data_IF_896243130279
#
_entry.id   IF_896243130279
#
_cell.length_a   1.000
_cell.length_b   1.000
_cell.length_c   1.000
_cell.angle_alpha   90.00
_cell.angle_beta   90.00
_cell.angle_gamma   90.00
#
_symmetry.space_group_name_H-M   'P 1'
#
loop_
_entity.id
_entity.type
_entity.pdbx_description
1 polymer ?
#
# COMPACT_ATOMS: atom_id res chain seq x y z
N UNK A 1 26.13 -0.05 -43.83
CA UNK A 1 25.24 0.62 -44.46
C UNK A 1 24.60 1.50 -43.05
N UNK A 2 24.35 2.89 -42.82
CA UNK A 2 24.45 3.45 -42.14
C UNK A 2 22.89 3.87 -42.51
N UNK A 3 22.26 3.54 -41.49
CA UNK A 3 20.86 3.68 -41.28
C UNK A 3 20.86 5.22 -40.38
N UNK A 4 19.60 5.71 -40.79
CA UNK A 4 19.91 7.24 -39.93
C UNK A 4 18.94 7.07 -38.33
N UNK A 5 18.14 5.89 -38.29
CA UNK A 5 17.53 5.64 -37.10
C UNK A 5 18.88 4.42 -35.78
N UNK A 6 18.05 4.72 -34.90
CA UNK A 6 19.45 3.41 -33.78
C UNK A 6 18.65 1.85 -34.14
N UNK A 7 18.11 1.51 -35.02
CA UNK A 7 17.87 0.32 -35.40
C UNK A 7 17.88 -0.08 -36.99
N UNK A 8 18.22 -1.21 -37.63
CA UNK A 8 18.04 -1.29 -39.30
C UNK A 8 16.12 -1.12 -39.25
N UNK A 9 15.25 -0.74 -40.45
CA UNK A 9 13.91 -0.58 -40.26
C UNK A 9 13.53 -1.86 -40.68
N UNK A 10 12.24 -2.54 -40.72
CA UNK A 10 12.05 -4.27 -41.16
C UNK A 10 11.76 -3.84 -42.74
N UNK A 11 11.96 -5.01 -43.47
CA UNK A 11 11.67 -4.67 -44.73
C UNK A 11 10.50 -3.66 -44.97
N UNK A 12 10.75 -2.62 -46.41
CA UNK A 12 9.85 -1.95 -47.01
C UNK A 12 9.77 -0.92 -45.90
N UNK A 13 10.43 -0.57 -44.79
CA UNK A 13 9.97 0.35 -43.92
C UNK A 13 11.01 1.74 -43.78
N UNK A 14 10.97 2.75 -44.48
CA UNK A 14 11.44 4.05 -44.89
C UNK A 14 11.37 4.68 -43.59
N UNK A 15 13.07 4.79 -42.26
CA UNK A 15 12.87 5.12 -41.45
C UNK A 15 12.66 6.98 -41.14
N UNK A 16 11.73 7.68 -40.31
CA UNK A 16 11.91 9.05 -41.05
C UNK A 16 11.79 9.90 -38.94
N UNK A 17 12.89 10.65 -39.22
CA UNK A 17 13.52 11.22 -38.27
C UNK A 17 12.27 12.43 -38.27
N UNK A 18 12.50 13.14 -39.00
CA UNK A 18 11.75 14.49 -39.13
C UNK A 18 10.43 14.48 -38.56
N UNK A 19 9.76 13.04 -39.16
CA UNK A 19 8.13 12.87 -38.95
C UNK A 19 8.34 11.58 -38.42
N UNK A 20 8.56 11.18 -37.67
CA UNK A 20 7.90 9.48 -36.97
C UNK A 20 6.76 9.52 -36.35
N UNK A 21 6.68 8.37 -37.16
CA UNK A 21 5.48 7.73 -36.73
C UNK A 21 5.28 7.63 -35.34
N UNK A 22 3.48 8.01 -34.98
CA UNK A 22 3.67 7.93 -33.71
C UNK A 22 2.71 6.27 -33.04
N UNK A 23 2.94 5.99 -32.28
CA UNK A 23 2.71 4.57 -32.19
C UNK A 23 2.49 4.73 -30.86
N UNK A 24 2.71 5.31 -30.35
CA UNK A 24 2.62 5.25 -28.15
C UNK A 24 2.71 5.91 -27.58
N UNK A 25 3.42 7.31 -28.23
CA UNK A 25 3.68 8.72 -27.73
C UNK A 25 2.70 9.26 -27.37
N UNK A 26 1.78 9.52 -27.84
CA UNK A 26 0.29 10.46 -27.45
C UNK A 26 -0.50 9.73 -26.10
N UNK A 27 -0.51 8.66 -26.64
CA UNK A 27 -1.00 7.40 -25.14
C UNK A 27 -0.06 7.32 -24.19
N UNK A 28 1.00 7.39 -24.05
CA UNK A 28 2.01 7.84 -22.88
C UNK A 28 1.69 9.21 -21.99
N UNK A 29 1.65 10.24 -22.73
CA UNK A 29 1.27 11.56 -22.21
C UNK A 29 0.27 11.96 -21.60
N UNK A 30 -0.73 11.10 -22.41
CA UNK A 30 -2.83 11.54 -21.92
C UNK A 30 -2.73 10.35 -20.86
N UNK A 31 -1.97 9.13 -20.51
CA UNK A 31 -1.71 8.15 -19.24
C UNK A 31 -1.38 8.88 -18.55
N UNK A 32 0.04 9.10 -18.46
CA UNK A 32 0.68 10.43 -17.32
C UNK A 32 0.18 11.20 -16.88
N UNK A 33 -0.61 12.26 -17.44
CA UNK A 33 -1.13 13.37 -17.17
C UNK A 33 -2.60 12.43 -16.36
N UNK A 34 -3.03 11.52 -17.28
CA UNK A 34 -4.51 11.10 -16.54
C UNK A 34 -4.12 10.40 -15.11
N UNK A 35 -3.00 9.72 -14.87
CA UNK A 35 -3.03 9.12 -13.65
C UNK A 35 -2.26 10.13 -12.46
N UNK A 36 -1.54 11.32 -13.02
CA UNK A 36 -1.13 12.17 -12.29
C UNK A 36 -2.78 12.99 -11.86
N UNK A 37 -3.66 13.33 -12.34
CA UNK A 37 -4.62 13.63 -12.04
C UNK A 37 -5.31 13.02 -10.99
N UNK A 38 -5.78 12.28 -11.30
CA UNK A 38 -6.56 10.79 -10.73
C UNK A 38 -6.35 10.49 -8.98
N UNK A 39 -4.51 10.30 -8.96
CA UNK A 39 -3.98 9.77 -7.88
C UNK A 39 -3.82 11.28 -7.53
N UNK A 40 -3.47 12.07 -7.65
CA UNK A 40 -3.55 13.42 -6.77
C UNK A 40 -4.88 14.03 -6.01
N UNK A 41 -6.28 13.93 -7.00
CA UNK A 41 -7.50 13.77 -6.60
C UNK A 41 -7.14 12.62 -5.23
N UNK A 42 -6.99 11.72 -5.58
CA UNK A 42 -7.42 10.63 -4.42
C UNK A 42 -6.86 10.85 -3.16
N UNK A 43 -5.45 11.17 -3.22
CA UNK A 43 -4.78 11.31 -2.29
C UNK A 43 -4.65 12.59 -1.52
N UNK A 44 -5.28 13.82 -2.13
CA UNK A 44 -5.54 15.01 -1.84
C UNK A 44 -6.85 14.95 -0.92
N UNK A 45 -7.63 13.72 -1.45
CA UNK A 45 -8.83 13.75 -0.54
C UNK A 45 -8.72 13.08 0.83
N UNK A 46 -7.88 11.98 0.60
CA UNK A 46 -7.25 10.95 1.67
C UNK A 46 -6.92 12.41 2.84
N UNK A 47 -5.64 12.82 2.35
CA UNK A 47 -5.23 13.74 3.40
C UNK A 47 -6.37 14.71 3.76
N UNK A 48 -7.32 15.58 3.79
CA UNK A 48 -8.22 16.10 3.98
C UNK A 48 -9.07 15.19 4.64
N UNK A 49 -9.53 14.13 4.42
CA UNK A 49 -10.18 13.38 5.77
C UNK A 49 -9.40 13.08 6.71
N UNK A 50 -7.94 13.29 6.16
CA UNK A 50 -7.33 12.40 8.16
C UNK A 50 -6.99 14.44 8.49
N UNK A 51 -6.84 15.01 8.29
CA UNK A 51 -6.94 16.23 9.08
C UNK A 51 -7.63 16.94 9.23
N UNK A 52 -9.05 17.07 8.91
CA UNK A 52 -10.42 17.89 9.43
C UNK A 52 -11.36 16.64 9.92
N UNK A 53 -11.37 15.44 9.25
CA UNK A 53 -12.25 14.77 10.32
C UNK A 53 -11.83 13.21 10.55
N UNK A 54 -11.06 12.52 10.82
CA UNK A 54 -10.31 11.42 11.36
C UNK A 54 -9.72 11.99 12.74
N UNK A 55 -8.79 13.21 13.04
CA UNK A 55 -8.71 13.66 14.19
C UNK A 55 -7.33 13.09 14.57
N UNK A 56 -6.31 12.15 14.31
CA UNK A 56 -5.30 11.32 14.99
C UNK A 56 -4.15 11.19 13.91
N UNK A 57 -3.01 11.15 14.52
CA UNK A 57 -1.62 11.43 14.20
C UNK A 57 -1.26 10.75 12.60
N UNK A 58 -0.21 10.97 12.09
CA UNK A 58 -0.28 10.25 10.91
C UNK A 58 0.21 8.52 11.17
N UNK A 59 -0.31 7.78 10.08
CA UNK A 59 -0.02 6.62 10.32
C UNK A 59 0.49 5.81 9.50
N UNK A 60 1.34 4.48 10.19
CA UNK A 60 2.65 4.19 8.65
C UNK A 60 1.68 3.77 7.67
N UNK A 61 0.20 3.38 7.40
CA UNK A 61 -0.01 3.20 6.12
C UNK A 61 -0.54 4.87 4.92
N UNK A 62 -0.19 5.82 6.23
CA UNK A 62 -0.48 7.42 5.56
C UNK A 62 1.27 7.71 4.85
N UNK A 63 2.15 7.11 5.61
CA UNK A 63 3.60 7.54 5.09
C UNK A 63 3.66 6.76 3.72
N UNK A 64 3.12 5.48 4.07
CA UNK A 64 3.41 4.55 2.70
C UNK A 64 3.03 5.14 1.58
N UNK A 65 1.68 5.92 1.66
CA UNK A 65 1.08 6.33 0.50
C UNK A 65 1.44 7.71 0.22
N UNK A 66 1.88 8.15 1.44
CA UNK A 66 2.02 9.77 0.93
C UNK A 66 3.56 9.73 -0.01
N UNK A 67 4.66 8.75 0.22
CA UNK A 67 5.57 8.41 -0.38
C UNK A 67 5.47 7.36 -1.35
N UNK A 68 5.02 6.56 -1.93
CA UNK A 68 4.65 6.35 -3.11
C UNK A 68 3.77 6.87 -3.92
N UNK A 69 3.17 8.05 -3.14
CA UNK A 69 2.75 9.10 -4.52
C UNK A 69 4.11 10.08 -4.89
N UNK A 70 4.19 10.45 -3.97
CA UNK A 70 6.30 11.13 -4.54
C UNK A 70 6.77 10.59 -5.51
N UNK A 71 6.95 9.19 -5.10
CA UNK A 71 7.59 8.02 -6.15
C UNK A 71 7.11 8.15 -7.39
N UNK A 72 5.71 8.35 -7.37
CA UNK A 72 4.82 8.12 -8.85
C UNK A 72 5.15 9.48 -9.91
N UNK A 73 5.17 10.53 -8.70
CA UNK A 73 5.13 11.75 -9.55
C UNK A 73 6.78 11.89 -10.34
N UNK A 74 7.87 11.58 -9.67
CA UNK A 74 8.93 11.03 -10.21
C UNK A 74 8.99 10.29 -11.20
N UNK A 75 8.27 9.37 -11.78
CA UNK A 75 8.09 8.26 -12.12
C UNK A 75 7.29 8.76 -13.69
N UNK A 76 6.36 9.68 -13.24
CA UNK A 76 5.28 9.90 -14.77
C UNK A 76 6.63 11.53 -15.01
N UNK A 77 7.41 12.40 -14.26
CA UNK A 77 8.06 13.11 -14.82
C UNK A 77 8.97 12.25 -15.87
N UNK A 78 9.61 11.54 -15.25
CA UNK A 78 10.82 10.66 -15.89
C UNK A 78 9.68 10.17 -17.67
N UNK A 79 8.91 9.91 -17.27
CA UNK A 79 7.97 8.86 -18.59
C UNK A 79 7.67 10.09 -19.44
N UNK A 80 7.46 11.35 -18.95
CA UNK A 80 6.90 12.27 -19.87
C UNK A 80 8.73 13.36 -20.76
N UNK A 81 9.37 13.24 -20.14
CA UNK A 81 10.47 13.55 -20.71
C UNK A 81 11.03 12.57 -21.49
N UNK A 82 11.09 11.21 -21.33
CA UNK A 82 11.57 10.01 -22.47
C UNK A 82 10.81 10.51 -23.30
N UNK A 83 9.54 10.55 -23.37
CA UNK A 83 8.17 10.84 -24.48
C UNK A 83 9.04 11.94 -25.20
N UNK A 84 9.94 12.80 -25.22
CA UNK A 84 10.45 13.79 -26.30
C UNK A 84 11.73 13.38 -26.38
N UNK A 85 11.79 12.19 -26.24
CA UNK A 85 13.32 11.50 -26.65
C UNK A 85 12.98 10.30 -27.20
N UNK A 86 11.64 9.93 -27.82
CA UNK A 86 11.69 8.71 -28.60
C UNK A 86 10.63 7.16 -27.80
N UNK A 87 10.13 7.92 -26.48
CA UNK A 87 9.52 6.83 -26.14
C UNK A 87 7.86 7.06 -26.89
N UNK A 88 7.86 5.75 -27.30
CA UNK A 88 6.37 5.51 -28.23
C UNK A 88 6.50 5.63 -29.54
N UNK A 89 7.70 5.99 -29.88
CA UNK A 89 8.43 5.78 -31.20
C UNK A 89 9.19 4.56 -31.90
N UNK A 90 8.66 4.35 -32.94
CA UNK A 90 9.65 2.91 -33.33
C UNK A 90 11.47 3.11 -33.60
N UNK A 91 12.03 2.46 -33.23
CA UNK A 91 13.40 2.67 -32.57
C UNK A 91 14.43 2.89 -33.63
N UNK A 92 14.02 2.41 -34.94
CA UNK A 92 14.56 3.08 -36.43
C UNK A 92 14.32 4.41 -36.75
N UNK A 93 13.03 5.25 -36.11
CA UNK A 93 12.41 6.40 -36.53
C UNK A 93 13.53 7.30 -34.98
N UNK A 94 14.13 6.72 -34.12
CA UNK A 94 14.91 7.83 -33.44
C UNK A 94 16.20 7.39 -33.09
N UNK A 95 16.72 9.41 -33.04
CA UNK A 95 18.05 9.16 -33.62
C UNK A 95 19.14 8.73 -32.65
N UNK A 96 20.21 8.00 -32.77
CA UNK A 96 21.05 7.45 -32.12
C UNK A 96 21.42 8.34 -30.56
N UNK A 97 21.37 9.99 -31.05
CA UNK A 97 21.78 10.41 -29.50
C UNK A 97 20.16 11.00 -28.60
N UNK A 98 19.28 10.76 -29.02
CA UNK A 98 17.96 10.94 -28.58
C UNK A 98 17.37 9.39 -27.78
N UNK A 99 18.27 8.07 -28.52
CA UNK A 99 18.30 7.05 -27.91
C UNK A 99 19.10 6.66 -26.14
N UNK A 100 20.72 8.22 -26.48
CA UNK A 100 21.32 7.50 -25.46
C UNK A 100 19.90 8.19 -24.14
N UNK A 101 19.72 9.28 -24.39
CA UNK A 101 18.77 10.23 -23.74
C UNK A 101 17.74 9.40 -22.79
N UNK A 102 16.85 8.71 -23.68
CA UNK A 102 16.08 7.69 -23.50
C UNK A 102 16.44 6.52 -22.60
N UNK A 103 17.56 5.81 -23.06
CA UNK A 103 18.25 5.06 -22.08
C UNK A 103 18.02 5.39 -20.43
N UNK A 104 18.49 6.87 -20.95
CA UNK A 104 18.79 7.40 -19.59
C UNK A 104 17.97 7.77 -18.75
N UNK A 105 16.61 8.21 -19.29
CA UNK A 105 15.39 7.53 -18.02
C UNK A 105 14.90 7.04 -18.08
N UNK A 106 14.75 6.22 -19.09
CA UNK A 106 14.59 4.31 -18.71
C UNK A 106 15.32 3.45 -17.26
N UNK A 107 16.38 3.95 -17.19
CA UNK A 107 17.01 3.71 -16.20
C UNK A 107 16.61 4.50 -14.71
N UNK A 108 16.41 5.79 -14.86
CA UNK A 108 15.60 6.44 -13.78
C UNK A 108 13.98 5.84 -13.86
N UNK A 109 13.58 5.54 -14.74
CA UNK A 109 11.94 5.36 -14.26
C UNK A 109 12.26 3.69 -13.72
N UNK A 110 13.24 2.80 -13.62
CA UNK A 110 13.54 1.67 -12.94
C UNK A 110 13.72 2.03 -11.97
N UNK A 111 14.73 2.81 -11.67
CA UNK A 111 14.70 3.27 -9.88
C UNK A 111 13.86 4.18 -9.42
N UNK A 112 13.02 4.82 -9.89
CA UNK A 112 11.54 5.31 -9.10
C UNK A 112 10.31 4.26 -9.11
N UNK A 113 9.94 2.92 -10.24
CA UNK A 113 9.10 2.07 -9.95
C UNK A 113 9.18 1.42 -8.75
N UNK A 114 10.66 0.57 -8.41
CA UNK A 114 11.08 -0.20 -7.75
C UNK A 114 10.41 -0.36 -6.09
N UNK A 115 11.04 1.02 -5.63
CA UNK A 115 10.58 1.76 -4.35
C UNK A 115 8.77 2.23 -4.68
N UNK A 116 8.58 2.92 -5.56
CA UNK A 116 7.14 3.31 -5.75
C UNK A 116 6.47 1.57 -5.51
N UNK A 117 6.82 0.52 -6.35
CA UNK A 117 5.76 -0.58 -6.23
C UNK A 117 6.14 -1.03 -4.64
N UNK A 118 7.05 -1.19 -3.90
CA UNK A 118 7.29 -1.66 -2.69
C UNK A 118 6.39 -0.75 -1.61
N UNK A 119 6.64 0.80 -1.79
CA UNK A 119 5.75 1.43 -0.67
C UNK A 119 4.16 1.78 -1.00
N UNK A 120 3.27 1.29 -2.30
CA UNK A 120 2.38 1.11 -2.57
C UNK A 120 1.57 0.07 -1.88
N UNK A 121 2.73 -1.38 -2.17
CA UNK A 121 2.33 -2.45 -1.57
C UNK A 121 1.85 -2.49 0.03
N UNK A 122 3.34 -2.07 0.58
CA UNK A 122 2.98 -1.71 2.29
C UNK A 122 2.12 -1.57 2.37
N UNK A 123 1.41 0.06 2.27
CA UNK A 123 0.58 0.67 2.38
C UNK A 123 -0.59 0.09 2.19
N UNK A 124 -1.00 -0.76 1.12
CA UNK A 124 -2.29 -1.88 1.20
C UNK A 124 -2.32 -2.91 2.18
N UNK A 125 -0.99 -3.85 2.46
CA UNK A 125 -0.89 -4.53 3.76
C UNK A 125 -1.00 -3.85 4.82
N UNK A 126 -0.54 -2.56 5.22
CA UNK A 126 -0.54 -1.86 6.63
C UNK A 126 -2.20 -1.36 6.86
N UNK A 127 -2.93 -1.23 5.79
CA UNK A 127 -4.08 -1.12 5.91
C UNK A 127 -4.99 -2.51 6.01
N UNK A 128 -4.78 -3.45 5.61
CA UNK A 128 -5.31 -4.67 5.53
C UNK A 128 -4.93 -5.09 7.41
N UNK A 129 -3.70 -5.15 7.89
CA UNK A 129 -3.57 -5.15 9.48
C UNK A 129 -4.17 -4.25 9.70
N UNK A 130 -4.41 -2.77 9.51
CA UNK A 130 -5.77 -2.46 10.65
C UNK A 130 -7.11 -2.40 10.66
N UNK A 131 -7.24 -3.05 9.78
CA UNK A 131 -8.49 -3.84 9.12
C UNK A 131 -9.12 -4.97 9.84
N UNK A 132 -8.23 -5.98 10.26
CA UNK A 132 -8.22 -7.23 10.72
C UNK A 132 -7.42 -7.61 11.83
N UNK A 133 -6.82 -6.70 12.14
CA UNK A 133 -5.38 -6.80 13.23
C UNK A 133 -6.26 -6.64 14.50
N UNK A 134 -7.64 -6.44 14.65
CA UNK A 134 -8.28 -6.82 16.26
C UNK A 134 -8.81 -8.17 16.07
N UNK A 135 -8.55 -8.99 15.58
CA UNK A 135 -9.50 -9.95 15.41
C UNK A 135 -8.58 -11.52 15.63
N UNK A 136 -7.48 -11.33 14.41
CA UNK A 136 -6.86 -12.51 14.88
C UNK A 136 -5.02 -12.26 14.48
N UNK A 137 -4.77 -12.63 15.57
CA UNK A 137 -3.14 -12.48 16.39
C UNK A 137 -2.25 -12.62 15.82
N UNK A 138 -2.51 -14.50 15.41
CA UNK A 138 -1.70 -15.25 14.78
C UNK A 138 -1.64 -14.79 13.61
N UNK A 139 -2.45 -14.43 12.47
CA UNK A 139 -2.46 -13.83 11.11
C UNK A 139 -1.56 -12.35 11.39
N UNK A 140 -1.68 -11.52 12.42
CA UNK A 140 -0.46 -10.58 12.29
C UNK A 140 1.13 -10.88 12.04
N UNK A 141 1.42 -11.91 12.59
CA UNK A 141 2.66 -12.32 12.71
C UNK A 141 2.69 -12.77 11.33
N UNK A 142 2.44 -13.57 10.28
CA UNK A 142 2.41 -13.72 9.42
C UNK A 142 2.31 -12.55 8.32
N UNK A 143 1.69 -11.86 8.57
CA UNK A 143 1.51 -10.79 7.54
C UNK A 143 2.99 -9.90 7.90
N UNK A 144 3.12 -9.25 8.82
CA UNK A 144 4.74 -8.62 9.26
C UNK A 144 5.52 -9.59 9.11
N UNK A 145 5.72 -10.83 9.09
CA UNK A 145 7.17 -11.69 8.23
C UNK A 145 6.61 -11.71 7.06
N UNK A 146 5.76 -11.39 5.95
CA UNK A 146 5.51 -11.19 4.70
C UNK A 146 5.89 -9.73 3.89
N UNK A 147 5.84 -8.66 5.07
CA UNK A 147 6.34 -7.82 4.90
C UNK A 147 7.79 -7.11 4.85
N UNK A 148 8.20 -8.26 6.28
CA UNK A 148 9.81 -8.24 5.94
C UNK A 148 10.18 -8.79 4.97
N UNK A 149 9.80 -9.79 4.11
CA UNK A 149 10.30 -10.65 3.26
C UNK A 149 9.97 -9.80 2.17
N UNK A 150 8.76 -9.18 1.68
CA UNK A 150 9.31 -8.22 0.38
C UNK A 150 9.84 -6.89 0.48
N UNK A 151 9.98 -6.84 1.72
CA UNK A 151 11.18 -4.54 1.69
C UNK A 151 12.43 -5.65 1.58
N UNK A 152 12.77 -6.89 2.35
CA UNK A 152 14.02 -7.62 1.94
C UNK A 152 14.51 -8.15 0.45
N UNK A 153 13.53 -8.39 -0.18
CA UNK A 153 13.34 -8.72 -1.92
C UNK A 153 13.40 -7.50 -2.77
N UNK A 154 12.71 -6.04 -1.95
CA UNK A 154 12.81 -4.82 -3.40
C UNK A 154 13.72 -4.09 -2.71
N UNK A 155 14.06 -4.32 -1.75
CA UNK A 155 15.46 -3.03 -1.19
C UNK A 155 16.77 -4.12 -1.63
N UNK A 156 16.84 -5.50 -1.90
CA UNK A 156 18.17 -5.87 -2.96
C UNK A 156 18.09 -5.87 -4.25
N UNK A 157 16.45 -5.80 -4.74
CA UNK A 157 16.47 -5.66 -6.18
C UNK A 157 17.05 -4.19 -6.76
N UNK A 158 16.26 -3.45 -5.75
CA UNK A 158 16.87 -2.05 -6.17
C UNK A 158 18.03 -1.74 -5.95
N UNK A 159 18.94 -2.15 -5.27
CA UNK A 159 20.45 -2.35 -5.18
C UNK A 159 21.20 -3.04 -6.56
N UNK A 160 20.24 -4.11 -7.00
CA UNK A 160 21.00 -5.07 -8.16
C UNK A 160 20.59 -4.23 -9.30
N UNK A 161 19.69 -3.35 -9.22
CA UNK A 161 19.09 -2.01 -10.39
C UNK A 161 19.88 -1.16 -10.64
N UNK A 162 20.38 -0.43 -9.20
CA UNK A 162 21.60 0.78 -9.04
C UNK A 162 22.96 0.02 -9.58
N UNK A 163 23.34 -1.01 -9.16
CA UNK A 163 24.81 -1.53 -9.78
C UNK A 163 24.27 -2.66 -11.12
N UNK A 164 23.02 -2.26 -12.15
CA UNK A 164 23.10 -3.55 -13.41
C UNK A 164 24.23 -2.94 -13.93
N UNK A 165 25.30 -1.97 -14.12
CA UNK A 165 26.15 -2.21 -15.31
C UNK A 165 27.63 -1.47 -14.31
N UNK A 166 28.44 -1.61 -14.54
CA UNK A 166 29.90 -1.61 -14.11
C UNK A 166 30.77 -1.16 -15.15
N UNK A 167 31.11 0.23 -15.44
CA UNK A 167 30.65 1.38 -15.04
C UNK A 167 28.72 1.37 -15.95
N UNK A 168 28.24 2.54 -14.65
CA UNK A 168 27.28 3.05 -14.97
C UNK A 168 26.52 3.05 -16.73
N UNK A 169 27.66 3.68 -16.93
CA UNK A 169 27.87 4.44 -18.05
C UNK A 169 27.63 3.37 -19.54
N UNK A 170 27.70 2.49 -19.17
CA UNK A 170 27.92 1.27 -20.13
C UNK A 170 26.52 0.90 -20.71
N UNK A 171 25.12 1.35 -19.28
CA UNK A 171 23.91 1.20 -19.45
C UNK A 171 22.84 1.96 -20.82
N UNK A 172 23.56 2.93 -20.97
CA UNK A 172 23.67 4.39 -21.98
C UNK A 172 24.09 3.80 -23.22
N UNK A 173 25.47 3.79 -23.27
CA UNK A 173 26.35 3.00 -24.07
C UNK A 173 26.26 2.15 -24.73
N UNK A 174 25.24 1.42 -24.71
CA UNK A 174 24.78 -0.05 -25.12
C UNK A 174 25.62 -1.31 -25.02
N UNK A 175 26.73 -1.16 -24.43
CA UNK A 175 27.75 -1.98 -24.26
C UNK A 175 28.00 -3.12 -22.88
N UNK A 176 26.69 -4.22 -23.60
CA UNK A 176 26.10 -5.05 -22.63
C UNK A 176 26.89 -6.09 -22.45
N UNK A 177 28.07 -6.10 -22.37
CA UNK A 177 29.28 -7.35 -21.78
C UNK A 177 29.27 -6.87 -20.50
N UNK A 178 29.44 -5.51 -20.05
CA UNK A 178 30.01 -5.03 -18.71
C UNK A 178 28.34 -4.77 -17.79
N UNK A 179 27.40 -5.35 -18.37
CA UNK A 179 25.74 -5.45 -17.74
C UNK A 179 25.45 -6.44 -17.30
N UNK A 180 24.78 -6.85 -16.13
CA UNK A 180 23.58 -7.88 -15.89
C UNK A 180 22.78 -7.70 -17.03
N UNK A 181 22.38 -9.23 -16.57
CA UNK A 181 21.28 -9.55 -18.05
C UNK A 181 19.95 -8.88 -17.16
N UNK A 182 19.59 -7.45 -17.89
CA UNK A 182 18.56 -6.71 -17.71
C UNK A 182 17.19 -7.45 -17.84
N UNK A 183 17.00 -8.48 -18.83
CA UNK A 183 15.76 -9.47 -19.38
C UNK A 183 15.87 -10.17 -18.08
N UNK A 184 16.34 -10.98 -17.15
CA UNK A 184 16.33 -12.13 -16.84
C UNK A 184 15.96 -11.27 -15.21
N UNK A 185 16.48 -10.11 -15.26
CA UNK A 185 16.25 -9.02 -14.06
C UNK A 185 14.55 -8.71 -13.98
N UNK A 186 14.35 -7.98 -15.16
CA UNK A 186 12.90 -7.91 -15.38
C UNK A 186 11.75 -8.47 -15.43
N UNK A 187 12.31 -9.58 -15.96
CA UNK A 187 11.49 -10.81 -16.09
C UNK A 187 11.23 -11.58 -14.48
N UNK A 188 12.24 -11.34 -13.66
CA UNK A 188 12.26 -11.94 -12.55
C UNK A 188 11.88 -10.67 -11.54
N UNK A 189 11.92 -9.53 -11.83
CA UNK A 189 10.97 -8.57 -11.10
C UNK A 189 9.46 -8.77 -11.38
N UNK A 190 9.24 -8.83 -12.82
CA UNK A 190 7.84 -8.81 -13.05
C UNK A 190 6.62 -10.37 -12.65
N UNK A 191 7.52 -11.32 -12.27
CA UNK A 191 7.31 -12.60 -11.64
C UNK A 191 6.99 -12.36 -10.28
N UNK A 192 7.55 -11.76 -10.09
CA UNK A 192 7.55 -11.20 -8.27
C UNK A 192 6.43 -10.56 -8.02
N UNK A 193 6.48 -9.20 -8.95
CA UNK A 193 5.66 -8.39 -8.52
C UNK A 193 3.87 -8.61 -8.61
N UNK A 194 3.84 -9.95 -9.65
CA UNK A 194 2.42 -10.78 -9.40
C UNK A 194 2.10 -11.80 -8.52
N UNK A 195 3.04 -12.38 -8.00
CA UNK A 195 3.05 -13.18 -6.65
C UNK A 195 2.97 -12.34 -6.11
N UNK A 196 3.58 -11.95 -5.60
CA UNK A 196 3.12 -10.13 -4.34
C UNK A 196 1.97 -9.67 -4.51
N UNK A 197 1.55 -9.64 -5.55
CA UNK A 197 -0.10 -8.79 -5.58
C UNK A 197 -0.96 -9.86 -5.53
N UNK A 198 -0.91 -10.84 -5.76
CA UNK A 198 -1.65 -12.07 -5.84
C UNK A 198 -1.43 -12.60 -4.17
N UNK A 199 -0.46 -12.45 -3.36
CA UNK A 199 -0.22 -12.82 -2.56
C UNK A 199 -1.31 -11.67 -1.44
N UNK A 200 -1.67 -10.44 -1.93
CA UNK A 200 -1.49 -9.37 -1.14
C UNK A 200 -3.06 -9.18 -1.15
N UNK A 201 -3.65 -9.93 -2.33
CA UNK A 201 -5.19 -10.10 -3.08
C UNK A 201 -5.87 -11.28 -2.28
N UNK A 202 -5.35 -12.42 -1.88
CA UNK A 202 -6.02 -13.37 -1.25
C UNK A 202 -5.53 -13.22 0.10
N UNK A 203 -5.02 -12.37 0.89
CA UNK A 203 -4.82 -11.94 2.03
C UNK A 203 -6.01 -12.31 2.83
N UNK A 204 -7.12 -11.00 2.69
CA UNK A 204 -8.17 -10.58 2.98
C UNK A 204 -9.72 -11.78 3.18
N UNK A 205 -9.09 -12.30 1.53
CA UNK A 205 -10.13 -13.64 1.26
C UNK A 205 -10.82 -14.79 2.70
N UNK A 206 -9.50 -15.33 2.88
CA UNK A 206 -9.91 -16.60 4.31
C UNK A 206 -10.30 -15.70 5.57
N UNK A 207 -10.10 -14.31 5.29
CA UNK A 207 -10.20 -13.70 7.12
C UNK A 207 -11.65 -12.98 6.76
N UNK A 208 -12.22 -12.56 5.75
CA UNK A 208 -13.90 -12.79 5.00
C UNK A 208 -14.61 -13.57 5.65
N UNK A 209 -13.96 -14.80 5.24
CA UNK A 209 -14.65 -15.74 5.12
C UNK A 209 -15.16 -16.77 6.41
N UNK A 210 -13.84 -16.59 7.89
CA UNK A 210 -14.41 -17.06 8.96
C UNK A 210 -15.00 -16.31 9.78
N UNK A 211 -15.43 -14.80 9.10
CA UNK A 211 -16.10 -13.66 10.24
C UNK A 211 -17.40 -13.14 9.82
N UNK A 212 -18.29 -13.44 10.76
CA UNK A 212 -19.86 -13.28 10.28
C UNK A 212 -19.67 -11.22 10.33
N UNK A 213 -18.78 -10.97 9.53
CA UNK A 213 -19.26 -9.34 9.05
C UNK A 213 -20.48 -8.77 8.50
N UNK A 214 -20.53 -7.50 9.57
CA UNK A 214 -21.88 -6.44 8.93
C UNK A 214 -21.61 -6.41 7.55
N UNK A 215 -22.56 -6.37 6.96
CA UNK A 215 -23.03 -5.84 5.38
C UNK A 215 -21.76 -4.70 5.23
N UNK A 216 -21.91 -3.44 5.80
CA UNK A 216 -21.05 -2.39 5.69
C UNK A 216 -19.30 -2.99 5.27
N UNK A 217 -19.02 -3.32 6.24
CA UNK A 217 -17.50 -3.80 6.38
C UNK A 217 -17.20 -4.64 5.24
N UNK A 218 -18.18 -5.75 4.66
CA UNK A 218 -17.88 -6.87 3.89
C UNK A 218 -17.77 -5.97 2.21
N UNK A 219 -18.83 -4.81 2.16
CA UNK A 219 -18.93 -3.74 1.18
C UNK A 219 -17.56 -3.24 0.55
N UNK A 220 -16.87 -2.60 1.53
CA UNK A 220 -15.81 -1.95 2.09
C UNK A 220 -14.40 -2.99 1.63
N UNK A 221 -14.45 -4.07 2.48
CA UNK A 221 -13.43 -5.01 1.76
C UNK A 221 -13.89 -5.40 0.40
N UNK A 222 -14.50 -6.12 -0.01
CA UNK A 222 -14.98 -6.08 -1.50
C UNK A 222 -14.16 -5.25 -2.73
N UNK A 223 -14.75 -3.81 -2.08
CA UNK A 223 -14.38 -2.88 -2.93
C UNK A 223 -12.51 -2.79 -3.44
N UNK A 224 -11.86 -3.33 -1.96
CA UNK A 224 -10.25 -3.03 -2.00
C UNK A 224 -10.06 -4.17 -2.59
N UNK A 225 -10.94 -5.77 -2.77
CA UNK A 225 -10.58 -6.97 -3.42
C UNK A 225 -10.16 -6.74 -4.92
N UNK A 226 -11.46 -5.88 -5.01
CA UNK A 226 -11.99 -5.70 -6.72
C UNK A 226 -10.81 -4.80 -7.16
N UNK A 227 -10.82 -3.69 -6.43
CA UNK A 227 -9.53 -2.79 -6.88
C UNK A 227 -7.92 -3.17 -7.02
N UNK A 228 -7.89 -3.99 -6.06
CA UNK A 228 -6.75 -5.12 -5.89
C UNK A 228 -6.60 -6.17 -6.90
N UNK A 229 -8.09 -6.56 -7.56
CA UNK A 229 -7.95 -7.59 -8.57
C UNK A 229 -7.53 -7.06 -9.91
N UNK A 230 -8.23 -5.92 -9.89
CA UNK A 230 -7.37 -5.03 -11.72
C UNK A 230 -5.99 -5.01 -11.30
N UNK A 231 -5.22 -3.82 -9.97
CA UNK A 231 -3.66 -3.89 -10.35
C UNK A 231 -3.36 -4.91 -10.81
N UNK A 232 -3.73 -6.51 -9.90
CA UNK A 232 -2.79 -7.51 -10.26
C UNK A 232 -3.08 -8.12 -11.81
N UNK A 233 -4.44 -7.88 -12.20
CA UNK A 233 -4.34 -7.93 -14.15
C UNK A 233 -3.37 -7.14 -14.52
N UNK A 234 -3.21 -5.92 -14.61
CA UNK A 234 -2.41 -5.28 -15.05
C UNK A 234 -0.63 -5.76 -14.93
N UNK A 235 -0.44 -6.59 -13.37
CA UNK A 235 0.78 -7.05 -13.17
C UNK A 235 1.26 -8.33 -14.24
N UNK A 236 0.17 -9.15 -14.21
CA UNK A 236 0.07 -10.24 -15.06
C UNK A 236 -0.23 -9.80 -16.81
N UNK A 237 -0.27 -9.29 -16.73
CA UNK A 237 -0.24 -8.48 -18.67
C UNK A 237 0.87 -7.57 -18.95
N UNK A 238 1.44 -7.09 -17.76
CA UNK A 238 2.99 -6.96 -17.81
C UNK A 238 3.89 -7.89 -17.98
N UNK A 239 3.55 -8.95 -17.17
CA UNK A 239 4.81 -10.04 -17.64
C UNK A 239 4.58 -10.83 -18.63
N UNK A 240 3.23 -11.01 -18.88
CA UNK A 240 2.44 -11.35 -20.34
C UNK A 240 3.30 -10.54 -21.65
N UNK A 241 3.41 -9.65 -21.42
CA UNK A 241 4.15 -8.61 -22.15
C UNK A 241 5.61 -9.06 -22.46
N UNK A 242 6.18 -8.68 -21.29
CA UNK A 242 7.86 -9.12 -21.45
C UNK A 242 8.28 -10.92 -22.01
N UNK A 243 6.91 -11.28 -21.44
CA UNK A 243 8.00 -12.59 -22.01
C UNK A 243 7.31 -12.89 -23.40
N UNK A 244 6.22 -12.04 -24.03
CA UNK A 244 5.93 -12.29 -25.64
C UNK A 244 7.06 -11.11 -26.45
N UNK A 245 7.66 -10.00 -26.17
CA UNK A 245 8.26 -9.61 -26.64
C UNK A 245 9.63 -9.49 -26.52
N UNK A 246 10.42 -10.80 -25.64
CA UNK A 246 11.53 -11.05 -25.47
C UNK A 246 12.24 -11.03 -26.55
N UNK A 247 11.81 -11.27 -27.63
CA UNK A 247 12.60 -11.13 -29.01
C UNK A 247 12.20 -10.04 -30.25
N UNK A 248 11.65 -9.01 -29.81
CA UNK A 248 11.52 -8.19 -30.62
C UNK A 248 12.29 -7.22 -30.49
N UNK A 249 12.94 -6.54 -31.60
CA UNK A 249 13.89 -5.42 -31.68
C UNK A 249 13.36 -4.35 -31.41
N UNK A 250 12.67 -4.06 -31.02
CA UNK A 250 11.78 -2.53 -30.92
C UNK A 250 11.83 -2.17 -29.66
N UNK A 251 12.75 -1.93 -28.47
CA UNK A 251 13.22 -1.45 -27.24
C UNK A 251 12.33 -0.33 -26.82
N UNK A 252 11.70 0.53 -27.66
CA UNK A 252 11.59 1.86 -27.36
C UNK A 252 10.05 1.54 -27.12
N UNK A 253 9.26 0.86 -28.14
CA UNK A 253 8.14 0.44 -28.06
C UNK A 253 7.53 -0.37 -26.80
N UNK A 254 8.91 -1.43 -26.64
CA UNK A 254 8.63 -2.44 -25.49
C UNK A 254 8.41 -1.77 -24.00
N UNK A 255 9.56 -1.08 -23.78
CA UNK A 255 10.02 -0.31 -22.73
C UNK A 255 8.61 0.63 -22.59
N UNK A 256 8.48 1.48 -23.60
CA UNK A 256 6.86 2.34 -23.41
C UNK A 256 5.47 1.57 -22.46
N UNK A 257 5.16 0.73 -23.41
CA UNK A 257 4.55 -0.21 -23.12
C UNK A 257 4.68 -1.12 -21.23
N UNK A 258 5.81 -1.39 -20.70
CA UNK A 258 6.22 -1.72 -19.25
C UNK A 258 5.87 -0.38 -18.70
N UNK A 259 6.13 0.88 -19.12
CA UNK A 259 6.17 2.07 -18.21
C UNK A 259 4.82 2.12 -18.03
N UNK A 260 3.80 2.03 -18.88
CA UNK A 260 2.15 2.12 -19.11
C UNK A 260 1.54 1.82 -18.00
N UNK A 261 2.08 0.09 -18.33
CA UNK A 261 1.77 -0.72 -17.47
C UNK A 261 1.67 -0.73 -16.17
N UNK A 262 2.88 -0.48 -15.70
CA UNK A 262 3.55 -0.25 -14.40
C UNK A 262 3.05 0.90 -14.17
N UNK A 263 2.21 2.32 -14.59
CA UNK A 263 1.74 3.15 -14.20
C UNK A 263 0.33 2.83 -13.70
N UNK A 264 -0.49 2.13 -14.67
CA UNK A 264 -1.38 1.54 -14.33
C UNK A 264 -1.38 0.80 -12.95
N UNK A 265 -0.63 -0.15 -12.80
CA UNK A 265 -0.66 -1.23 -11.33
C UNK A 265 -0.41 -0.15 -10.27
N UNK A 266 0.62 0.40 -10.28
CA UNK A 266 0.57 1.51 -8.86
C UNK A 266 -0.60 2.71 -8.65
N UNK A 267 -0.26 2.82 -10.00
CA UNK A 267 -1.54 3.96 -9.97
C UNK A 267 -3.09 3.18 -9.36
N UNK A 268 -3.65 2.28 -9.80
CA UNK A 268 -5.25 2.10 -9.02
C UNK A 268 -4.67 1.01 -7.58
N UNK A 269 -3.51 0.51 -7.36
CA UNK A 269 -3.05 0.41 -6.22
C UNK A 269 -3.04 1.62 -5.23
N UNK A 270 -2.45 2.97 -5.66
CA UNK A 270 -2.68 3.79 -4.78
C UNK A 270 -4.08 4.35 -4.44
N UNK A 271 -4.65 4.66 -5.58
CA UNK A 271 -6.38 4.65 -5.35
C UNK A 271 -6.97 4.00 -4.57
N UNK A 272 -6.62 2.66 -4.66
CA UNK A 272 -7.48 1.65 -3.83
C UNK A 272 -6.81 1.59 -2.30
N UNK A 273 -5.92 1.87 -1.77
CA UNK A 273 -4.83 2.61 -0.46
C UNK A 273 -5.71 3.79 -0.26
N UNK A 274 -6.22 5.01 -0.99
CA UNK A 274 -7.07 5.89 -0.51
C UNK A 274 -8.45 5.87 -0.43
N UNK A 275 -9.13 4.45 -1.19
CA UNK A 275 -10.89 4.27 -0.58
C UNK A 275 -11.21 4.18 0.80
N UNK A 276 -10.54 3.42 1.72
CA UNK A 276 -10.72 3.61 2.84
C UNK A 276 -11.14 4.53 4.18
N UNK A 277 -10.44 5.54 3.66
CA UNK A 277 -10.51 6.84 3.91
C UNK A 277 -11.57 7.86 3.28
N UNK A 278 -11.66 7.78 2.30
CA UNK A 278 -13.29 8.07 1.57
C UNK A 278 -14.44 7.37 1.76
N UNK A 279 -14.08 6.02 1.85
CA UNK A 279 -15.59 5.46 2.59
C UNK A 279 -16.14 5.67 3.98
N UNK A 280 -14.95 6.18 5.18
CA UNK A 280 -14.97 6.75 6.38
C UNK A 280 -15.38 8.31 6.11
N UNK A 281 -15.16 8.89 5.58
CA UNK A 281 -15.88 10.24 4.85
C UNK A 281 -17.13 10.57 4.34
N UNK A 282 -17.68 9.70 3.43
CA UNK A 282 -18.74 9.58 3.12
C UNK A 282 -20.00 9.11 4.05
N UNK A 283 -19.35 8.12 5.07
CA UNK A 283 -20.11 7.50 6.25
C UNK A 283 -20.35 8.71 7.01
N UNK A 284 -19.70 9.61 7.11
CA UNK A 284 -19.95 10.71 8.56
C UNK A 284 -20.21 11.59 7.77
N UNK A 285 -20.32 12.09 6.42
CA UNK A 285 -21.31 13.54 5.54
C UNK A 285 -22.76 13.00 5.93
N UNK A 286 -23.00 11.56 5.15
CA UNK A 286 -24.34 11.17 5.15
C UNK A 286 -25.40 11.25 6.23
N UNK A 287 -24.45 11.34 7.65
CA UNK A 287 -25.59 11.12 8.66
C UNK A 287 -25.81 9.65 8.94
N UNK A 288 -26.07 8.77 9.39
CA UNK A 288 -26.69 7.83 9.89
C UNK A 288 -28.45 7.80 9.85
N UNK A 289 -29.07 7.14 8.95
CA UNK A 289 -30.59 7.25 9.47
C UNK A 289 -30.30 6.48 10.45
N UNK A 290 -31.14 7.14 11.77
CA UNK A 290 -31.16 6.29 12.93
C UNK A 290 -32.23 5.22 12.93
N UNK A 291 -31.50 4.14 12.60
CA UNK A 291 -32.39 3.27 13.04
C UNK A 291 -32.49 3.05 14.38
N UNK A 292 -33.88 3.48 15.29
CA UNK A 292 -34.11 3.42 16.37
C UNK A 292 -33.34 2.29 17.07
N UNK A 293 -33.11 1.73 17.61
CA UNK A 293 -32.83 0.55 18.63
C UNK A 293 -33.98 0.85 19.72
N UNK A 294 -35.21 -0.04 19.57
CA UNK A 294 -35.83 0.04 21.35
C UNK A 294 -35.22 -0.18 22.29
N UNK A 295 -35.08 0.53 23.03
CA UNK A 295 -34.44 0.76 24.41
C UNK A 295 -35.97 0.31 24.55
N UNK A 296 -35.34 -1.57 25.07
CA UNK A 296 -36.25 -2.20 25.92
C UNK A 296 -35.11 -1.92 27.59
N UNK A 297 -35.93 -0.73 27.92
CA UNK A 297 -35.32 -1.19 29.27
C UNK A 297 -35.78 -2.18 30.38
N UNK A 298 -34.17 -2.46 30.92
CA UNK A 298 -34.32 -3.82 31.88
C UNK A 298 -34.43 -3.23 32.77
N UNK A 299 -35.54 -3.06 33.49
CA UNK A 299 -35.75 -2.91 34.94
C UNK A 299 -35.23 -4.00 35.90
N UNK A 300 -34.28 -4.16 36.50
CA UNK A 300 -33.62 -4.77 37.70
C UNK A 300 -34.49 -4.30 38.59
N UNK A 301 -35.28 -5.94 39.24
CA UNK A 301 -35.88 -5.63 40.23
C UNK A 301 -34.51 -5.26 41.70
N UNK A 302 -35.27 -4.48 42.39
CA UNK A 302 -34.86 -4.08 43.74
C UNK A 302 -35.60 -3.80 44.38
N UNK A 303 -35.78 -4.78 45.58
CA UNK A 303 -37.03 -4.29 46.61
C UNK A 303 -35.93 -3.19 47.76
N UNK A 304 -36.75 -2.05 47.98
CA UNK A 304 -36.91 -1.29 49.18
C UNK A 304 -37.76 -0.69 49.49
N UNK A 305 -38.15 -0.85 50.93
CA UNK A 305 -39.70 -0.64 51.43
C UNK A 305 -39.82 0.73 51.92
N UNK A 306 -41.16 1.05 52.27
CA UNK A 306 -41.00 2.55 52.94
C UNK A 306 -41.33 4.24 52.24
N UNK A 307 -42.99 3.89 52.11
CA UNK A 307 -43.66 5.04 52.36
C UNK A 307 -44.02 6.42 52.09
N UNK A 308 -45.04 6.80 50.87
CA UNK A 308 -45.61 8.46 51.22
C UNK A 308 -45.55 9.54 50.31
N UNK A 309 -46.33 9.45 49.60
CA UNK A 309 -47.17 10.59 49.13
C UNK A 309 -46.44 11.87 48.33
N UNK A 310 -46.78 12.10 46.82
CA UNK A 310 -47.27 13.58 45.93
C UNK A 310 -46.35 13.14 44.81
N UNK A 311 -47.56 13.30 43.68
CA UNK A 311 -47.19 13.82 42.34
C UNK A 311 -46.80 15.73 42.64
N UNK A 312 -46.56 16.24 41.65
CA UNK A 312 -46.25 16.63 40.12
C UNK A 312 -45.43 16.59 39.65
N UNK A 313 -45.47 16.22 38.26
CA UNK A 313 -44.34 16.41 37.15
C UNK A 313 -43.82 17.74 36.89
N UNK A 314 -42.71 18.07 35.62
CA UNK A 314 -42.33 18.46 34.59
C UNK A 314 -41.03 19.97 35.82
N UNK A 315 -40.35 20.45 35.16
CA UNK A 315 -39.76 20.57 33.66
C UNK A 315 -38.54 21.14 33.20
N UNK A 316 -37.88 20.72 32.62
CA UNK A 316 -36.69 21.43 31.26
C UNK A 316 -35.45 21.61 31.66
N UNK A 317 -34.24 22.13 31.10
CA UNK A 317 -33.76 21.82 30.19
C UNK A 317 -32.32 22.72 30.23
N UNK A 318 -31.51 21.71 29.37
CA UNK A 318 -30.32 22.38 28.39
C UNK A 318 -29.18 23.08 29.49
N UNK A 319 -27.90 22.70 28.98
CA UNK A 319 -27.23 22.99 27.94
C UNK A 319 -25.91 21.97 27.67
N UNK A 320 -25.73 21.71 26.43
CA UNK A 320 -24.08 20.82 26.06
C UNK A 320 -22.85 22.42 25.99
N UNK A 321 -21.97 22.05 26.32
CA UNK A 321 -20.73 22.65 26.17
C UNK A 321 -19.49 22.27 26.30
N UNK A 322 -18.57 22.39 24.87
CA UNK A 322 -17.85 21.48 24.22
C UNK A 322 -16.44 22.57 24.70
N UNK A 323 -15.30 21.32 24.99
CA UNK A 323 -13.96 22.00 25.00
C UNK A 323 -13.15 23.02 25.99
N UNK A 324 -11.87 22.61 26.13
CA UNK A 324 -10.79 22.73 26.72
C UNK A 324 -10.08 21.99 27.49
N UNK A 325 -8.59 21.28 26.13
CA UNK A 325 -7.52 21.01 26.62
C UNK A 325 -6.22 21.19 25.65
N UNK A 326 -5.59 22.09 26.12
CA UNK A 326 -4.13 22.57 25.55
C UNK A 326 -3.53 22.98 26.69
N UNK A 327 -2.27 22.51 27.18
CA UNK A 327 -1.14 21.56 26.41
C UNK A 327 0.20 21.55 27.87
N UNK A 328 1.22 21.15 27.04
CA UNK A 328 2.45 20.39 27.84
C UNK A 328 2.67 19.03 28.34
N UNK A 329 3.23 18.56 28.35
CA UNK A 329 5.05 18.56 27.68
C UNK A 329 5.96 17.90 27.28
N UNK A 330 7.02 17.75 26.67
CA UNK A 330 8.15 16.68 25.98
C UNK A 330 8.48 15.94 27.25
N UNK A 331 9.18 14.99 26.68
CA UNK A 331 10.30 14.23 26.95
C UNK A 331 10.39 13.26 26.55
N UNK A 332 11.56 13.13 25.29
CA UNK A 332 12.09 11.39 25.16
C UNK A 332 12.76 11.10 25.86
N UNK A 333 12.87 10.11 26.58
CA UNK A 333 13.56 8.81 27.14
C UNK A 333 13.50 7.88 26.49
N UNK A 334 14.74 7.10 26.40
CA UNK A 334 14.88 5.61 25.81
C UNK A 334 15.72 4.94 26.89
N UNK A 335 15.18 3.71 26.89
CA UNK A 335 16.00 2.55 27.70
C UNK A 335 15.38 2.23 29.14
N UNK A 336 15.19 0.57 28.88
CA UNK A 336 15.37 -0.62 30.17
C UNK A 336 14.53 -0.84 30.69
N UNK A 337 13.00 -1.99 30.69
CA UNK A 337 13.25 -2.77 32.08
C UNK A 337 12.49 -4.05 31.30
N UNK A 338 12.87 -4.70 29.96
CA UNK A 338 12.10 -6.28 30.39
C UNK A 338 12.49 -6.87 31.25
N UNK A 339 12.14 -6.67 32.61
CA UNK A 339 12.65 -7.82 33.99
C UNK A 339 11.65 -8.11 34.60
N UNK A 340 10.17 -7.96 34.25
CA UNK A 340 9.38 -7.88 35.52
C UNK A 340 7.82 -8.60 35.21
N UNK A 341 7.74 -9.44 34.15
CA UNK A 341 6.82 -10.23 33.63
C UNK A 341 6.90 -11.77 33.91
N UNK A 342 7.91 -12.32 34.54
CA UNK A 342 7.71 -13.94 34.99
C UNK A 342 7.60 -14.04 36.68
N UNK A 343 7.35 -13.46 36.83
CA UNK A 343 7.25 -13.58 38.66
C UNK A 343 5.56 -13.46 39.23
N UNK A 344 4.58 -14.05 38.57
CA UNK A 344 3.54 -13.91 39.69
C UNK A 344 2.77 -15.74 38.65
N UNK A 345 3.28 -16.75 38.62
CA UNK A 345 3.00 -18.08 38.46
C UNK A 345 3.61 -18.87 38.78
N UNK A 346 4.16 -18.60 40.72
CA UNK A 346 4.59 -19.81 41.63
C UNK A 346 4.51 -19.13 42.74
N UNK A 347 3.32 -19.24 43.29
CA UNK A 347 2.94 -19.09 44.66
C UNK A 347 2.25 -20.56 45.02
N UNK A 348 3.13 -21.24 45.50
CA UNK A 348 2.52 -22.75 45.83
C UNK A 348 3.00 -22.60 47.79
N UNK A 349 2.44 -22.53 48.89
CA UNK A 349 2.60 -22.26 49.63
C UNK A 349 3.25 -23.64 50.38
N UNK A 350 4.44 -23.89 51.01
CA UNK A 350 4.94 -25.06 51.84
C UNK A 350 4.91 -24.38 53.08
N UNK A 351 4.07 -25.50 53.81
CA UNK A 351 4.07 -26.20 55.17
C UNK A 351 5.05 -25.24 56.16
N UNK A 352 4.83 -24.19 56.98
CA UNK A 352 5.63 -24.75 58.03
C UNK A 352 5.06 -25.72 59.11
N UNK A 353 6.44 -26.45 59.90
CA UNK A 353 6.12 -27.54 60.99
C UNK A 353 6.31 -27.02 62.23
N UNK A 354 5.58 -27.37 63.22
CA UNK A 354 6.35 -27.86 64.60
C UNK A 354 5.50 -26.81 65.60
N UNK A 355 4.95 -26.98 66.42
CA UNK A 355 5.25 -27.10 67.94
C UNK A 355 3.85 -27.19 69.05
N UNK A 356 3.05 -28.56 69.69
CA UNK A 356 2.79 -28.22 70.77
C UNK A 356 1.65 -28.94 71.04
N UNK A 357 2.40 -29.99 71.61
CA UNK A 357 1.79 -31.52 72.62
C UNK A 357 0.96 -30.99 73.44
N UNK A 358 0.07 -30.94 74.22
CA UNK A 358 0.17 -32.31 75.40
C UNK A 358 -1.98 -31.82 75.92
N UNK A 359 -2.21 -33.29 75.88
CA UNK A 359 -3.42 -33.05 76.66
C UNK A 359 -3.95 -32.54 77.63
N UNK A 360 -5.53 -32.19 77.45
CA UNK A 360 -6.77 -33.40 78.43
C UNK A 360 -7.82 -33.20 77.73
N UNK A 361 -9.01 -34.48 77.82
CA UNK A 361 -9.40 -34.88 78.46
C UNK A 361 -11.18 -34.44 78.93
N UNK A 362 -11.86 -35.95 78.66
CA UNK A 362 -13.31 -35.72 78.94
C UNK A 362 -14.66 -35.44 77.96
N UNK A 363 -15.55 -35.95 77.48
CA UNK A 363 -16.76 -35.88 78.14
C UNK A 363 -18.04 -35.66 77.22
N UNK A 364 -18.74 -36.82 76.83
CA UNK A 364 -20.04 -36.78 76.23
C UNK A 364 -20.08 -37.61 75.16
#
# INVERSE_FOLDING_TARGET
MSYPGSLPPPAGVEPNLEKPVDVLRTANYVTQALTLAFTSFFVATRFYAKYKVMGGGVTKDDIATYTSFVLMVGYCITSIIAGNYGAGLNQWDVSPKDMKTFLQCGYAATLFYAPMALTVKLSLLFITTRVFGSVHKKTMIGINVFIGMLVAYYVSGFFIKLFICKPISAYWNGDLEMCLDQNAIITADAIISVISDLAILFLPTPLTWSLQISRRKRLRVTGILCAGGVATGFSIYRLAMILHERNSGNQTIVFTKVILSGNAEAGIGLICACLPSISALIVRRHGYPSNGYPSRGFQSSGKVDGSRHGEIMMTRSFQVDTASKQADSDAFNFGHDEAGLIASVQAIPKSDYSSRTRSSGSGG
#
